data_IF_586649041922
#
_entry.id   IF_586649041922
#
_cell.length_a   1.000
_cell.length_b   1.000
_cell.length_c   1.000
_cell.angle_alpha   90.00
_cell.angle_beta   90.00
_cell.angle_gamma   90.00
#
_symmetry.space_group_name_H-M   'P 1'
#
loop_
_entity.id
_entity.type
_entity.pdbx_description
1 polymer ?
#
# COMPACT_ATOMS: atom_id res chain seq x y z
N UNK A 1 -61.19 -20.86 30.61
CA UNK A 1 -59.81 -21.92 30.49
C UNK A 1 -58.91 -21.73 29.15
N UNK A 2 -57.85 -21.66 29.29
CA UNK A 2 -56.88 -21.61 28.35
C UNK A 2 -56.58 -20.21 27.95
N UNK A 3 -55.20 -18.87 28.78
CA UNK A 3 -53.58 -19.09 28.88
C UNK A 3 -53.51 -17.97 28.41
N UNK A 4 -52.15 -17.17 29.11
CA UNK A 4 -51.54 -16.46 28.53
C UNK A 4 -50.34 -16.65 27.48
N UNK A 5 -50.25 -16.10 26.21
CA UNK A 5 -48.91 -16.69 25.72
C UNK A 5 -47.72 -15.53 26.03
N UNK A 6 -47.07 -16.01 26.91
CA UNK A 6 -45.43 -15.56 27.36
C UNK A 6 -44.99 -15.54 25.83
N UNK A 7 -44.59 -14.08 25.42
CA UNK A 7 -43.41 -14.06 24.29
C UNK A 7 -42.14 -14.40 24.65
N UNK A 8 -41.21 -15.31 24.39
CA UNK A 8 -39.78 -15.86 24.78
C UNK A 8 -38.90 -14.79 23.91
N UNK A 9 -38.20 -13.42 24.74
CA UNK A 9 -37.40 -12.99 23.57
C UNK A 9 -36.02 -14.08 23.96
N UNK A 10 -35.61 -14.16 22.59
CA UNK A 10 -34.30 -15.06 22.69
C UNK A 10 -33.06 -13.89 22.59
N UNK A 11 -32.53 -13.90 23.66
CA UNK A 11 -31.00 -12.86 24.12
C UNK A 11 -30.05 -13.39 22.84
N UNK A 12 -29.82 -12.86 22.05
CA UNK A 12 -28.35 -12.77 21.18
C UNK A 12 -27.45 -12.64 21.98
N UNK A 13 -26.62 -13.74 22.39
CA UNK A 13 -25.64 -13.35 23.17
C UNK A 13 -24.32 -13.05 22.38
N UNK A 14 -24.22 -12.14 22.37
CA UNK A 14 -22.33 -11.53 21.49
C UNK A 14 -21.90 -12.12 22.17
N UNK A 15 -20.90 -13.42 22.24
CA UNK A 15 -19.84 -14.01 22.58
C UNK A 15 -18.73 -12.99 21.98
N UNK A 16 -18.01 -12.30 22.80
CA UNK A 16 -17.12 -11.54 22.40
C UNK A 16 -15.74 -13.10 22.32
N UNK A 17 -15.47 -13.14 21.22
CA UNK A 17 -14.39 -13.93 21.32
C UNK A 17 -13.15 -12.89 21.60
N UNK A 18 -12.55 -13.50 22.52
CA UNK A 18 -11.11 -12.94 22.94
C UNK A 18 -10.15 -13.57 22.16
N UNK A 19 -9.85 -12.78 20.86
CA UNK A 19 -8.82 -13.36 19.78
C UNK A 19 -7.65 -12.90 20.42
N UNK A 20 -6.75 -13.77 21.08
CA UNK A 20 -5.85 -13.84 21.63
C UNK A 20 -4.81 -12.93 20.53
N UNK A 21 -3.44 -12.24 20.51
CA UNK A 21 -2.88 -11.64 19.79
C UNK A 21 -2.48 -12.79 18.45
N UNK A 22 -1.60 -14.35 19.19
CA UNK A 22 -1.58 -15.34 18.60
C UNK A 22 -2.26 -15.61 17.69
N UNK A 23 -3.77 -15.70 18.04
CA UNK A 23 -4.87 -16.09 17.12
C UNK A 23 -4.71 -15.25 15.74
N UNK A 24 -4.62 -13.93 16.25
CA UNK A 24 -4.51 -12.78 14.61
C UNK A 24 -3.60 -12.31 14.34
N UNK A 25 -2.05 -12.43 14.52
CA UNK A 25 -1.16 -12.24 14.11
C UNK A 25 -0.25 -13.16 13.43
N UNK A 26 -1.08 -14.59 12.75
CA UNK A 26 -1.22 -15.85 11.79
C UNK A 26 -0.87 -15.23 10.26
N UNK A 27 0.25 -16.36 10.00
CA UNK A 27 0.69 -15.70 7.79
C UNK A 27 -0.53 -15.52 7.42
N UNK A 28 -1.67 -16.31 7.49
CA UNK A 28 -2.97 -16.60 7.20
C UNK A 28 -3.73 -15.39 7.00
N UNK A 29 -4.50 -14.68 8.13
CA UNK A 29 -5.09 -13.62 8.95
C UNK A 29 -3.85 -12.52 8.09
N UNK A 30 -2.95 -12.49 7.99
CA UNK A 30 -1.97 -11.38 7.52
C UNK A 30 -2.77 -11.42 5.79
N UNK A 31 -2.22 -12.72 5.35
CA UNK A 31 -2.50 -12.16 3.68
C UNK A 31 -4.31 -12.33 3.77
N UNK A 32 -5.29 -12.98 4.78
CA UNK A 32 -6.59 -12.84 4.04
C UNK A 32 -6.55 -10.78 4.43
N UNK A 33 -5.66 -10.18 5.25
CA UNK A 33 -6.11 -8.96 4.81
C UNK A 33 -5.21 -8.11 3.68
N UNK A 34 -4.51 -8.87 2.78
CA UNK A 34 -3.46 -8.31 1.56
C UNK A 34 -4.83 -8.39 0.38
N UNK A 35 -4.52 -7.47 -0.65
CA UNK A 35 -5.00 -7.74 -2.13
C UNK A 35 -4.75 -9.28 -2.44
N UNK A 36 -5.57 -9.75 -3.02
CA UNK A 36 -5.90 -11.12 -3.45
C UNK A 36 -5.04 -11.10 -4.90
N UNK A 37 -4.32 -10.11 -5.27
CA UNK A 37 -3.92 -9.87 -6.66
C UNK A 37 -1.98 -9.57 -6.64
N UNK A 38 -1.61 -10.07 -5.38
CA UNK A 38 -0.28 -9.77 -4.52
C UNK A 38 -0.02 -8.15 -4.97
N UNK A 39 -0.52 -7.07 -5.18
CA UNK A 39 -0.45 -6.30 -5.26
C UNK A 39 -0.52 -4.91 -3.95
N UNK A 40 0.56 -4.85 -2.95
CA UNK A 40 0.43 -4.27 -2.38
C UNK A 40 0.49 -2.56 -2.45
N UNK A 41 -1.12 -2.16 -3.14
CA UNK A 41 -0.91 -0.67 -3.73
C UNK A 41 -1.25 0.46 -2.64
N UNK A 42 -0.48 1.40 -2.50
CA UNK A 42 -0.99 2.75 -1.30
C UNK A 42 -0.11 1.96 0.40
N UNK A 43 0.94 1.29 0.03
CA UNK A 43 1.78 1.20 1.21
C UNK A 43 2.34 2.40 0.91
N UNK A 44 2.05 3.36 1.62
CA UNK A 44 3.25 4.63 1.69
C UNK A 44 4.24 4.36 2.58
N UNK A 45 5.10 3.84 2.38
CA UNK A 45 6.18 3.82 3.38
C UNK A 45 6.81 5.05 3.46
N UNK A 46 6.31 5.86 4.30
CA UNK A 46 6.96 7.32 4.92
C UNK A 46 8.22 6.94 5.12
N UNK A 47 8.82 6.85 4.10
CA UNK A 47 10.61 7.13 4.64
C UNK A 47 10.07 8.69 4.85
N UNK A 48 10.56 8.97 6.55
CA UNK A 48 10.66 10.32 7.03
C UNK A 48 12.39 10.67 6.87
N UNK A 49 12.45 10.95 5.00
CA UNK A 49 13.70 11.69 4.58
C UNK A 49 13.28 12.67 4.06
N UNK A 50 13.12 13.74 4.45
CA UNK A 50 12.95 15.19 4.59
C UNK A 50 13.59 15.19 2.86
N UNK A 51 13.31 15.74 1.86
CA UNK A 51 14.28 16.12 0.30
C UNK A 51 14.50 17.86 0.60
N UNK A 52 15.64 17.62 1.67
CA UNK A 52 16.10 19.28 1.78
C UNK A 52 14.85 20.07 2.37
N UNK A 53 15.19 21.98 2.28
CA UNK A 53 14.64 22.54 3.82
C UNK A 53 13.02 23.04 3.16
N UNK A 54 12.19 22.11 2.32
CA UNK A 54 11.12 22.30 1.88
C UNK A 54 9.81 21.51 2.77
N UNK A 55 10.15 20.68 3.52
CA UNK A 55 9.57 19.84 3.88
C UNK A 55 8.61 18.37 3.04
N UNK A 56 8.99 18.47 1.76
CA UNK A 56 8.28 17.71 0.31
C UNK A 56 8.77 16.20 1.09
N UNK A 57 7.93 15.57 0.54
CA UNK A 57 7.51 13.94 1.52
C UNK A 57 7.88 13.41 -0.41
N UNK A 58 8.95 12.08 -0.09
CA UNK A 58 9.31 11.31 -1.15
C UNK A 58 8.48 10.25 -0.78
N UNK A 59 7.42 9.77 -1.62
CA UNK A 59 6.52 8.85 -1.62
C UNK A 59 6.85 7.29 -2.70
N UNK A 60 6.70 6.42 -1.59
CA UNK A 60 7.38 5.22 -2.51
C UNK A 60 6.01 3.80 -2.84
N UNK A 61 5.76 3.17 -3.70
CA UNK A 61 4.99 2.27 -4.23
C UNK A 61 5.93 1.08 -4.54
N UNK A 62 5.33 0.02 -3.89
CA UNK A 62 6.33 -1.73 -4.04
C UNK A 62 4.71 -2.57 -4.30
N UNK A 63 5.52 -3.57 -5.50
CA UNK A 63 4.22 -4.75 -5.53
C UNK A 63 5.85 -6.08 -4.97
N UNK A 64 4.90 -6.96 -4.40
CA UNK A 64 5.77 -8.29 -4.13
C UNK A 64 5.30 -9.34 -4.86
N UNK A 65 6.31 -10.31 -5.34
CA UNK A 65 5.65 -11.75 -6.16
C UNK A 65 4.75 -12.46 -4.78
N UNK A 66 4.39 -13.58 -5.38
CA UNK A 66 3.68 -14.42 -4.68
C UNK A 66 5.68 -15.08 -3.76
N UNK A 67 4.86 -15.36 -2.64
CA UNK A 67 5.86 -15.79 -1.79
C UNK A 67 6.86 -16.87 -2.04
N UNK A 68 6.45 -17.77 -2.49
CA UNK A 68 6.78 -19.18 -3.21
C UNK A 68 7.53 -18.85 -4.54
N UNK A 69 7.34 -17.49 -5.02
CA UNK A 69 8.33 -17.60 -6.37
C UNK A 69 8.75 -16.15 -6.18
N UNK A 70 9.31 -15.76 -5.20
CA UNK A 70 10.19 -15.00 -4.74
C UNK A 70 11.93 -15.48 -4.43
N UNK A 71 12.74 -14.89 -5.55
CA UNK A 71 13.67 -15.34 -6.05
C UNK A 71 14.93 -14.44 -5.37
N UNK A 72 14.69 -13.81 -4.65
CA UNK A 72 15.41 -12.90 -3.55
C UNK A 72 16.20 -11.47 -4.30
N UNK A 73 15.41 -11.02 -5.42
CA UNK A 73 15.19 -9.82 -6.26
C UNK A 73 14.81 -9.03 -6.12
N UNK A 74 15.17 -7.79 -6.54
CA UNK A 74 14.63 -6.17 -6.21
C UNK A 74 14.85 -5.76 -8.02
N UNK A 75 13.54 -4.92 -8.00
CA UNK A 75 13.82 -4.37 -9.33
C UNK A 75 13.21 -3.10 -9.03
N UNK A 76 13.96 -1.84 -9.65
CA UNK A 76 13.55 -0.73 -9.56
C UNK A 76 13.03 -0.53 -11.06
N UNK A 77 12.20 -0.11 -12.09
CA UNK A 77 11.82 0.40 -13.20
C UNK A 77 12.18 2.28 -13.03
N UNK A 78 13.38 2.69 -13.98
CA UNK A 78 13.40 3.74 -13.79
C UNK A 78 12.43 5.11 -14.85
N UNK A 79 12.46 5.85 -14.91
CA UNK A 79 11.71 6.67 -15.87
C UNK A 79 12.53 7.14 -17.21
N UNK A 80 11.84 8.31 -18.08
CA UNK A 80 12.80 9.05 -19.21
C UNK A 80 12.48 10.30 -19.04
N UNK A 81 13.54 11.06 -19.34
CA UNK A 81 13.30 12.76 -19.76
C UNK A 81 13.29 13.30 -17.62
N UNK A 82 11.95 14.00 -17.61
CA UNK A 82 11.36 14.32 -16.89
C UNK A 82 9.98 14.17 -16.00
N UNK A 83 9.56 12.55 -16.60
CA UNK A 83 8.74 11.55 -16.17
C UNK A 83 9.46 10.28 -15.56
N UNK A 84 9.22 10.10 -14.18
CA UNK A 84 9.27 8.75 -13.22
C UNK A 84 8.20 7.53 -13.81
N UNK A 85 8.83 6.59 -13.54
CA UNK A 85 7.99 5.51 -13.79
C UNK A 85 7.30 5.35 -12.29
N UNK A 86 5.95 5.08 -13.02
CA UNK A 86 4.42 4.78 -11.94
C UNK A 86 4.42 3.37 -11.57
N UNK A 87 4.52 2.71 -12.45
CA UNK A 87 4.70 1.04 -12.77
C UNK A 87 5.20 -0.21 -11.87
N UNK A 88 4.64 -0.65 -10.47
CA UNK A 88 5.72 -1.55 -10.04
C UNK A 88 5.53 -2.76 -10.38
N UNK A 89 5.00 -3.10 -11.62
CA UNK A 89 4.79 -4.90 -11.83
C UNK A 89 6.08 -5.57 -12.65
N UNK A 90 6.48 -4.76 -13.71
CA UNK A 90 7.97 -4.78 -14.04
C UNK A 90 8.41 -6.33 -13.43
N UNK A 91 8.95 -6.50 -12.44
CA UNK A 91 10.11 -7.38 -11.83
C UNK A 91 8.63 -8.77 -11.18
N UNK A 92 7.78 -8.38 -11.36
CA UNK A 92 7.11 -9.70 -10.79
C UNK A 92 6.76 -10.92 -11.74
N UNK A 93 6.89 -10.56 -13.17
CA UNK A 93 7.31 -11.84 -13.63
C UNK A 93 8.62 -13.01 -13.52
N UNK A 94 9.69 -11.96 -12.58
CA UNK A 94 10.69 -12.25 -12.33
C UNK A 94 11.12 -12.99 -11.08
N UNK A 95 10.23 -13.31 -10.65
CA UNK A 95 10.30 -13.31 -9.08
C UNK A 95 10.98 -12.18 -8.57
N UNK A 96 11.33 -10.83 -9.06
CA UNK A 96 11.34 -9.73 -7.80
C UNK A 96 10.47 -8.92 -7.08
N UNK A 97 10.70 -8.65 -5.98
CA UNK A 97 9.62 -7.64 -5.43
C UNK A 97 10.30 -5.89 -6.40
N UNK A 98 8.99 -5.46 -6.42
CA UNK A 98 9.76 -4.61 -6.86
C UNK A 98 8.42 -2.84 -6.97
N UNK A 99 9.48 -1.86 -7.09
CA UNK A 99 9.32 -0.49 -6.55
C UNK A 99 9.31 0.10 -7.86
N UNK A 100 8.46 1.69 -7.20
CA UNK A 100 9.10 2.63 -7.81
C UNK A 100 8.91 4.38 -7.05
N UNK A 101 9.27 5.07 -6.84
CA UNK A 101 9.23 6.66 -6.39
C UNK A 101 8.92 7.98 -6.68
N UNK A 102 8.25 8.77 -6.50
CA UNK A 102 7.71 9.98 -6.94
C UNK A 102 8.50 11.05 -7.05
N UNK A 103 9.65 10.73 -6.73
CA UNK A 103 11.24 11.65 -6.48
C UNK A 103 10.72 12.92 -5.66
N UNK A 104 10.04 13.02 -4.81
CA UNK A 104 9.60 13.82 -3.90
C UNK A 104 8.62 15.25 -4.31
N UNK A 105 8.48 14.78 -6.17
CA UNK A 105 7.98 16.60 -6.38
C UNK A 105 6.03 15.85 -6.88
N UNK A 106 5.57 14.45 -6.11
CA UNK A 106 4.83 13.82 -7.02
C UNK A 106 4.45 13.13 -8.17
N UNK A 107 5.45 12.56 -8.61
CA UNK A 107 5.62 11.87 -9.97
C UNK A 107 4.41 11.10 -10.11
N UNK A 108 4.05 10.31 -9.50
CA UNK A 108 2.87 9.14 -9.79
C UNK A 108 1.81 10.15 -10.04
N UNK A 109 1.62 11.64 -10.80
CA UNK A 109 0.31 12.42 -10.62
C UNK A 109 0.85 12.95 -11.65
N UNK A 110 2.18 13.45 -12.03
CA UNK A 110 2.52 15.14 -12.98
C UNK A 110 4.28 14.79 -13.24
N UNK A 111 4.71 15.43 -14.35
CA UNK A 111 6.14 15.17 -14.70
C UNK A 111 7.05 16.48 -13.70
N UNK A 112 7.89 16.10 -13.98
CA UNK A 112 8.98 17.27 -13.14
C UNK A 112 9.04 19.08 -13.52
N UNK A 113 8.86 19.03 -14.84
CA UNK A 113 8.38 20.33 -15.98
C UNK A 113 7.18 21.08 -15.40
N UNK A 114 6.20 20.66 -15.07
CA UNK A 114 5.22 21.18 -14.62
C UNK A 114 5.23 21.40 -13.28
N UNK A 115 5.72 20.74 -12.19
CA UNK A 115 6.41 21.05 -10.92
C UNK A 115 7.23 22.04 -11.26
N UNK A 116 8.16 22.07 -11.87
CA UNK A 116 9.36 22.67 -11.88
C UNK A 116 8.96 24.58 -12.23
N UNK A 117 8.07 24.38 -12.50
CA UNK A 117 7.49 25.87 -13.31
C UNK A 117 6.48 26.39 -12.34
N UNK A 118 6.10 26.14 -11.29
CA UNK A 118 5.52 26.72 -10.77
C UNK A 118 5.51 28.82 -10.78
N UNK A 119 4.46 28.83 -11.66
CA UNK A 119 3.68 29.91 -11.02
C UNK A 119 4.77 31.76 -11.82
N UNK A 120 6.39 31.69 -12.06
CA UNK A 120 7.18 32.89 -12.04
C UNK A 120 8.05 32.53 -13.35
N UNK A 121 8.09 31.55 -13.71
CA UNK A 121 9.51 31.43 -14.86
C UNK A 121 10.81 31.19 -14.11
N UNK A 122 10.62 31.17 -12.51
CA UNK A 122 12.09 31.09 -12.11
C UNK A 122 12.05 29.34 -11.52
N UNK A 123 13.28 29.08 -11.90
CA UNK A 123 13.63 27.58 -11.22
C UNK A 123 14.00 27.58 -9.36
N UNK A 124 13.56 26.59 -9.16
CA UNK A 124 13.58 26.62 -7.15
C UNK A 124 15.15 26.34 -6.84
#
# INVERSE_FOLDING_TARGET
>A
MRQPSLVAMAALASTSLTVSLLETCTVSNSKASLPSNGTLLGIDMISSSTHGTKGDRVNIKYAFPDPSSFKKRFYVAGGGGYSLNTDTTGGLKYGAAAGATDGGYDAFNCSLDEKFLLGNGSIN
#
